data_IF_866261300904
#
_entry.id   IF_866261300904
#
_cell.length_a   1.000
_cell.length_b   1.000
_cell.length_c   1.000
_cell.angle_alpha   90.00
_cell.angle_beta   90.00
_cell.angle_gamma   90.00
#
_symmetry.space_group_name_H-M   'P 1'
#
loop_
_entity.id
_entity.type
_entity.pdbx_description
1 polymer ?
#
# COMPACT_ATOMS: atom_id res chain seq x y z
N UNK A 1 21.63 -11.42 -0.22
CA UNK A 1 21.34 -11.98 1.19
C UNK A 1 19.91 -12.43 0.94
N UNK A 2 19.55 -13.96 0.80
CA UNK A 2 18.27 -14.18 0.18
C UNK A 2 17.19 -13.76 1.48
N UNK A 3 16.09 -12.67 1.30
CA UNK A 3 15.22 -12.77 1.71
C UNK A 3 14.30 -14.56 2.07
N UNK A 4 14.51 -15.09 3.06
CA UNK A 4 14.07 -16.40 3.48
C UNK A 4 12.73 -16.21 5.10
N UNK A 5 11.68 -16.07 4.57
CA UNK A 5 10.43 -15.47 5.74
C UNK A 5 9.97 -14.67 6.44
N UNK A 6 9.86 -13.73 5.24
CA UNK A 6 8.94 -12.51 5.46
C UNK A 6 7.24 -12.78 5.57
N UNK A 7 6.89 -13.91 5.40
CA UNK A 7 5.99 -14.10 4.75
C UNK A 7 4.50 -13.93 5.41
N UNK A 8 5.13 -14.14 7.41
CA UNK A 8 4.10 -14.55 8.12
C UNK A 8 3.05 -13.42 8.25
N UNK A 9 3.79 -11.76 8.31
CA UNK A 9 3.06 -10.73 8.92
C UNK A 9 1.81 -10.40 7.88
N UNK A 10 1.88 -10.72 6.77
CA UNK A 10 0.34 -10.39 6.06
C UNK A 10 -0.52 -11.19 6.39
N UNK A 11 -0.44 -12.16 6.72
CA UNK A 11 -1.33 -13.25 7.50
C UNK A 11 -1.58 -12.87 8.15
N UNK A 12 -0.73 -12.84 9.42
CA UNK A 12 -1.49 -12.47 10.98
C UNK A 12 -2.36 -10.49 10.66
N UNK A 13 -1.88 -10.14 10.16
CA UNK A 13 -2.79 -8.61 9.53
C UNK A 13 -4.25 -9.19 9.13
N UNK A 14 -4.06 -9.94 8.10
CA UNK A 14 -5.30 -10.35 7.58
C UNK A 14 -6.66 -10.69 8.65
N UNK A 15 -6.00 -11.97 9.54
CA UNK A 15 -6.83 -12.59 10.63
C UNK A 15 -7.28 -11.37 11.98
N UNK A 16 -6.43 -10.30 12.59
CA UNK A 16 -6.75 -9.00 12.75
C UNK A 16 -7.80 -8.46 12.80
N UNK A 17 -7.47 -8.12 11.03
CA UNK A 17 -8.72 -7.31 10.55
C UNK A 17 -9.63 -7.79 9.76
N UNK A 18 -10.02 -9.57 9.72
CA UNK A 18 -11.30 -9.87 9.96
C UNK A 18 -12.28 -9.91 11.33
N UNK A 19 -11.62 -9.97 12.18
CA UNK A 19 -11.90 -9.74 13.51
C UNK A 19 -12.18 -8.61 13.76
N UNK A 20 -12.06 -7.26 13.36
CA UNK A 20 -12.14 -5.61 13.47
C UNK A 20 -13.49 -5.38 12.48
N UNK A 21 -13.73 -6.69 11.41
CA UNK A 21 -14.95 -6.01 10.64
C UNK A 21 -15.71 -6.96 11.21
N UNK A 22 -15.64 -7.48 12.25
CA UNK A 22 -16.81 -8.59 12.75
C UNK A 22 -17.04 -9.54 11.97
N UNK A 23 -16.03 -10.24 11.02
CA UNK A 23 -16.15 -11.60 10.60
C UNK A 23 -16.08 -12.74 11.96
N UNK A 24 -16.80 -13.83 11.67
CA UNK A 24 -17.25 -14.94 12.21
C UNK A 24 -15.13 -15.64 12.56
N UNK A 25 -15.44 -16.17 13.69
CA UNK A 25 -14.28 -17.18 13.32
C UNK A 25 -14.36 -17.97 12.84
N UNK A 26 -15.15 -19.29 12.35
CA UNK A 26 -15.60 -19.93 11.40
C UNK A 26 -15.00 -19.62 9.60
N UNK A 27 -15.27 -18.36 9.46
CA UNK A 27 -15.20 -17.73 8.14
C UNK A 27 -13.17 -17.73 7.96
N UNK A 28 -12.81 -17.22 9.00
CA UNK A 28 -11.56 -17.10 9.43
C UNK A 28 -10.59 -18.45 9.73
N UNK A 29 -11.46 -19.11 10.14
CA UNK A 29 -11.03 -20.73 9.82
C UNK A 29 -10.39 -21.65 8.45
N UNK A 30 -12.05 -21.52 7.56
CA UNK A 30 -12.18 -21.93 6.69
C UNK A 30 -11.01 -21.17 5.44
N UNK A 31 -11.39 -19.97 5.53
CA UNK A 31 -10.05 -18.86 5.02
C UNK A 31 -8.18 -19.50 5.51
N UNK A 32 -7.72 -19.48 6.71
CA UNK A 32 -6.54 -20.06 6.79
C UNK A 32 -6.57 -21.56 6.77
N UNK A 33 -8.15 -22.41 6.24
CA UNK A 33 -7.21 -23.75 6.38
C UNK A 33 -7.22 -23.80 4.66
N UNK A 34 -7.71 -22.92 3.64
CA UNK A 34 -7.15 -23.04 2.20
C UNK A 34 -5.92 -22.73 2.08
N UNK A 35 -4.93 -21.25 2.54
CA UNK A 35 -4.30 -20.90 3.07
C UNK A 35 -3.31 -21.97 3.40
N UNK A 36 -3.59 -22.45 4.16
CA UNK A 36 -2.72 -24.38 4.86
C UNK A 36 -2.58 -24.77 3.84
N UNK A 37 -3.70 -25.10 3.02
CA UNK A 37 -3.55 -26.92 2.38
C UNK A 37 -2.45 -26.09 0.94
N UNK A 38 -2.71 -25.13 0.41
CA UNK A 38 -2.17 -24.47 -0.86
C UNK A 38 -0.28 -24.46 -0.82
N UNK A 39 0.19 -24.24 0.14
CA UNK A 39 1.62 -24.56 0.82
C UNK A 39 2.16 -25.66 1.24
N UNK A 40 1.99 -27.39 0.87
CA UNK A 40 2.39 -28.01 1.65
C UNK A 40 2.83 -29.06 0.95
N UNK A 41 3.88 -28.34 0.33
CA UNK A 41 5.45 -29.49 -0.31
C UNK A 41 6.15 -29.69 0.91
N UNK A 42 6.93 -30.88 0.90
CA UNK A 42 7.54 -31.46 1.96
C UNK A 42 9.08 -30.89 2.63
N UNK A 43 9.19 -30.41 3.69
CA UNK A 43 10.21 -29.14 4.49
C UNK A 43 9.54 -27.74 5.04
N UNK A 44 8.73 -28.48 5.86
CA UNK A 44 8.18 -27.06 6.31
C UNK A 44 9.23 -25.82 7.00
N UNK A 45 8.92 -24.52 6.39
CA UNK A 45 9.10 -23.55 6.99
C UNK A 45 8.17 -23.26 8.46
N UNK A 46 9.11 -22.58 9.10
CA UNK A 46 8.28 -22.11 10.62
C UNK A 46 6.98 -21.27 10.49
N UNK A 47 6.94 -20.80 9.15
CA UNK A 47 5.23 -19.92 8.96
C UNK A 47 4.41 -20.57 8.76
N UNK A 48 4.61 -21.71 7.93
CA UNK A 48 3.58 -23.12 7.90
C UNK A 48 2.82 -23.43 8.98
N UNK A 49 3.93 -23.79 10.08
CA UNK A 49 4.03 -24.51 11.55
C UNK A 49 2.75 -23.07 12.59
N UNK A 50 3.36 -21.83 12.20
CA UNK A 50 2.70 -20.64 13.00
C UNK A 50 1.50 -20.80 12.81
N UNK A 51 1.33 -20.64 11.22
CA UNK A 51 -0.52 -20.78 10.67
C UNK A 51 -1.49 -21.52 10.96
N UNK A 52 -0.45 -23.14 11.05
CA UNK A 52 -1.54 -24.40 11.67
C UNK A 52 -1.65 -24.07 13.35
N UNK A 53 -0.93 -23.29 14.08
CA UNK A 53 -1.38 -23.34 15.34
C UNK A 53 -2.08 -22.19 15.74
N UNK A 54 -1.91 -21.34 14.41
CA UNK A 54 -3.10 -19.98 14.62
C UNK A 54 -4.61 -21.24 14.22
N UNK A 55 -4.76 -21.11 13.41
CA UNK A 55 -5.65 -22.65 12.68
C UNK A 55 -6.50 -23.16 14.12
N UNK A 56 -5.52 -23.67 14.48
CA UNK A 56 -5.92 -24.73 15.23
C UNK A 56 -7.03 -24.14 16.51
N UNK A 57 -6.19 -23.25 17.05
CA UNK A 57 -6.98 -22.47 17.89
C UNK A 57 -8.27 -21.54 17.63
N UNK A 58 -8.40 -21.13 16.46
CA UNK A 58 -9.53 -20.30 16.17
C UNK A 58 -10.60 -21.73 16.36
N UNK A 59 -10.08 -22.68 15.67
CA UNK A 59 -11.29 -24.21 15.31
C UNK A 59 -11.50 -24.20 16.39
N UNK A 60 -11.19 -24.56 18.01
CA UNK A 60 -11.06 -24.72 19.58
C UNK A 60 -11.56 -23.75 19.80
N UNK A 61 -11.80 -22.30 19.13
CA UNK A 61 -12.57 -20.80 19.79
C UNK A 61 -13.66 -21.45 19.50
N UNK A 62 -14.04 -21.99 18.48
CA UNK A 62 -15.08 -21.91 17.22
C UNK A 62 -16.39 -23.06 18.29
N UNK A 63 -15.51 -23.88 19.00
CA UNK A 63 -16.14 -25.26 19.80
C UNK A 63 -15.92 -24.76 21.08
N UNK A 64 -15.56 -23.93 21.72
CA UNK A 64 -15.18 -23.60 23.52
C UNK A 64 -14.49 -22.69 23.38
N UNK A 65 -15.54 -21.67 23.75
CA UNK A 65 -14.76 -20.19 23.95
C UNK A 65 -13.70 -19.90 25.27
N UNK A 66 -14.19 -20.51 26.45
CA UNK A 66 -13.81 -20.26 27.63
C UNK A 66 -12.57 -21.21 27.88
N UNK A 67 -12.76 -22.25 26.85
CA UNK A 67 -11.38 -23.19 27.06
C UNK A 67 -10.07 -22.58 26.07
N UNK A 68 -10.68 -22.10 25.51
CA UNK A 68 -9.69 -21.16 24.01
C UNK A 68 -9.26 -20.08 24.89
N UNK A 69 -9.71 -19.12 25.32
CA UNK A 69 -9.59 -17.78 26.59
C UNK A 69 -7.86 -18.35 26.90
N UNK A 70 -8.64 -19.68 28.25
CA UNK A 70 -7.53 -19.90 29.08
C UNK A 70 -6.24 -20.42 28.24
N UNK A 71 -6.36 -21.08 27.01
CA UNK A 71 -5.36 -21.19 26.15
C UNK A 71 -4.44 -20.38 25.72
N UNK A 72 -5.21 -19.18 25.43
CA UNK A 72 -5.19 -18.03 24.95
C UNK A 72 -3.91 -17.19 25.84
N UNK A 73 -4.20 -16.53 27.20
CA UNK A 73 -3.91 -16.27 28.43
C UNK A 73 -2.55 -17.00 28.78
N UNK A 74 -2.45 -18.17 28.24
CA UNK A 74 -1.34 -19.07 28.58
C UNK A 74 -0.38 -18.87 27.53
N UNK A 75 -0.14 -19.32 26.26
CA UNK A 75 0.35 -18.10 25.31
C UNK A 75 1.10 -16.96 25.49
N UNK A 76 0.18 -15.91 25.46
CA UNK A 76 0.66 -14.54 26.15
C UNK A 76 1.56 -14.21 27.04
N UNK A 77 0.95 -15.30 28.20
CA UNK A 77 2.06 -15.03 29.58
C UNK A 77 3.31 -15.59 29.42
N UNK A 78 2.88 -16.84 28.68
CA UNK A 78 4.81 -18.19 28.33
C UNK A 78 5.82 -16.87 27.91
N UNK A 79 5.30 -16.40 26.47
CA UNK A 79 6.20 -15.70 25.77
C UNK A 79 6.79 -16.49 24.80
N UNK A 80 6.49 -16.17 23.56
CA UNK A 80 6.90 -17.11 22.60
C UNK A 80 8.46 -16.69 21.92
N UNK A 81 9.85 -17.08 21.96
CA UNK A 81 10.82 -16.90 21.13
C UNK A 81 10.81 -17.83 20.00
N UNK A 82 10.69 -17.20 18.90
CA UNK A 82 11.04 -17.64 17.43
C UNK A 82 12.72 -17.15 17.10
N UNK A 83 13.72 -18.01 16.80
CA UNK A 83 14.63 -17.85 16.57
C UNK A 83 15.23 -17.59 15.07
N UNK A 84 14.34 -17.11 13.91
CA UNK A 84 14.51 -16.87 12.88
C UNK A 84 13.76 -15.34 12.40
N UNK A 85 14.34 -13.81 12.70
CA UNK A 85 14.18 -13.03 11.69
C UNK A 85 14.98 -11.96 12.39
N UNK A 86 15.36 -10.79 11.77
CA UNK A 86 16.69 -10.25 11.65
C UNK A 86 16.36 -8.89 12.64
N UNK A 87 14.98 -8.68 13.70
CA UNK A 87 14.35 -7.88 14.24
C UNK A 87 13.55 -8.91 15.64
N UNK A 88 13.81 -10.18 16.23
CA UNK A 88 12.48 -10.45 17.09
C UNK A 88 12.93 -9.52 18.13
N UNK A 89 11.98 -9.88 18.89
CA UNK A 89 12.04 -9.44 20.53
C UNK A 89 10.31 -10.30 21.27
N UNK A 90 9.40 -10.46 20.24
CA UNK A 90 8.03 -11.12 21.10
C UNK A 90 7.50 -11.10 20.06
N UNK A 91 7.68 -11.75 18.72
CA UNK A 91 6.88 -11.99 16.85
C UNK A 91 6.00 -12.50 17.08
N UNK A 92 5.49 -13.54 17.95
CA UNK A 92 3.16 -13.39 17.91
C UNK A 92 2.80 -13.23 18.94
N UNK A 93 3.76 -12.47 20.05
CA UNK A 93 3.36 -12.55 21.22
C UNK A 93 2.22 -10.94 21.08
N UNK A 94 2.27 -10.09 20.65
CA UNK A 94 1.89 -9.06 20.29
C UNK A 94 0.62 -9.16 18.91
N UNK A 95 0.60 -9.81 18.45
CA UNK A 95 -0.47 -10.79 17.45
C UNK A 95 -1.50 -11.50 18.76
N UNK A 96 -1.08 -12.04 19.84
CA UNK A 96 -2.07 -12.72 20.98
C UNK A 96 -3.00 -11.87 21.57
N UNK A 97 -2.09 -10.99 22.05
CA UNK A 97 -2.69 -9.79 22.53
C UNK A 97 -3.70 -8.80 22.16
N UNK A 98 -3.44 -8.74 20.87
CA UNK A 98 -4.43 -8.08 19.86
C UNK A 98 -5.45 -9.15 19.48
N UNK A 99 -5.59 -10.09 19.28
CA UNK A 99 -6.90 -10.82 19.34
C UNK A 99 -7.87 -11.11 20.74
N UNK A 100 -6.99 -11.02 21.87
CA UNK A 100 -7.48 -11.15 23.20
C UNK A 100 -8.60 -9.78 23.79
N UNK A 101 -7.73 -8.51 23.17
CA UNK A 101 -8.63 -7.56 22.86
C UNK A 101 -9.68 -7.46 22.30
N UNK A 102 -10.13 -7.96 21.05
CA UNK A 102 -10.95 -8.01 20.14
C UNK A 102 -11.97 -9.23 20.46
N UNK A 103 -11.72 -10.28 20.71
CA UNK A 103 -12.48 -11.94 21.31
C UNK A 103 -12.91 -11.64 22.83
N UNK A 104 -12.37 -10.88 23.93
CA UNK A 104 -12.72 -10.58 25.21
C UNK A 104 -12.52 -9.76 25.94
N UNK A 105 -11.57 -8.86 26.22
CA UNK A 105 -11.07 -7.45 27.13
C UNK A 105 -10.19 -6.78 26.31
N UNK A 106 -10.20 -5.64 25.93
CA UNK A 106 -9.49 -4.70 25.54
C UNK A 106 -8.43 -4.50 26.52
N UNK A 107 -9.03 -3.98 28.21
CA UNK A 107 -7.78 -4.25 29.12
C UNK A 107 -6.86 -5.00 29.53
N UNK A 108 -7.07 -5.68 29.43
CA UNK A 108 -5.82 -6.70 29.65
C UNK A 108 -5.01 -7.08 29.20
N UNK A 109 -3.68 -7.20 29.72
CA UNK A 109 -2.32 -7.54 28.94
C UNK A 109 -1.91 -6.01 28.90
N UNK A 110 -3.04 -4.33 28.74
CA UNK A 110 -2.26 -3.19 28.55
C UNK A 110 -0.77 -3.09 28.80
N UNK A 111 -0.48 -3.21 30.20
CA UNK A 111 1.13 -2.86 30.65
C UNK A 111 1.75 -3.49 29.99
N UNK A 112 1.87 -5.11 29.34
CA UNK A 112 2.57 -5.87 28.82
C UNK A 112 2.99 -5.24 27.03
N UNK A 113 1.53 -5.15 26.58
CA UNK A 113 1.29 -4.42 25.29
C UNK A 113 2.62 -3.24 25.52
N UNK A 114 2.15 -2.29 26.30
CA UNK A 114 2.75 -1.08 26.40
C UNK A 114 4.57 -1.40 26.64
N UNK A 115 5.13 -2.56 27.16
CA UNK A 115 6.34 -2.58 27.48
C UNK A 115 6.63 -3.31 25.66
N UNK A 116 6.32 -4.34 25.29
CA UNK A 116 6.17 -4.72 23.96
C UNK A 116 6.37 -3.79 23.05
N UNK A 117 5.93 -2.60 22.69
CA UNK A 117 5.94 -1.36 22.42
C UNK A 117 7.11 -0.79 22.88
N UNK A 118 7.85 -0.87 22.22
CA UNK A 118 9.08 0.10 22.08
C UNK A 118 9.45 0.25 20.66
N UNK A 119 10.50 1.40 20.82
CA UNK A 119 10.46 2.71 19.72
C UNK A 119 10.51 2.18 18.29
N UNK A 120 10.68 1.22 17.92
CA UNK A 120 11.07 0.12 16.92
C UNK A 120 9.87 -1.28 16.52
N UNK A 121 8.55 -0.88 17.40
CA UNK A 121 7.46 -2.13 17.45
C UNK A 121 6.54 -1.87 15.78
N UNK A 122 7.16 -2.57 14.89
CA UNK A 122 5.86 -2.72 14.08
C UNK A 122 4.31 -3.22 14.71
N UNK A 123 3.99 -2.08 15.26
CA UNK A 123 2.47 -2.18 15.81
C UNK A 123 1.78 -2.48 14.71
N UNK A 124 0.88 -3.11 14.21
CA UNK A 124 0.14 -4.08 13.22
C UNK A 124 -0.55 -2.72 12.90
N UNK A 125 -0.29 -1.67 12.31
CA UNK A 125 -0.67 -0.77 11.66
C UNK A 125 -2.10 -1.19 10.75
N UNK A 126 -3.32 -0.91 11.31
CA UNK A 126 -4.59 -0.55 10.96
C UNK A 126 -3.88 0.07 9.39
N UNK A 127 -4.03 0.07 8.39
CA UNK A 127 -3.92 0.23 6.81
C UNK A 127 -4.46 1.37 7.05
N UNK A 128 -4.18 2.72 6.98
CA UNK A 128 -4.76 4.19 6.77
C UNK A 128 -6.04 4.29 6.61
N UNK A 129 -6.79 4.95 6.78
CA UNK A 129 -8.47 4.66 6.50
C UNK A 129 -8.47 5.36 4.83
N UNK A 130 -7.26 5.84 4.34
CA UNK A 130 -7.29 6.12 3.01
C UNK A 130 -7.08 4.54 2.56
N UNK A 131 -5.53 3.58 2.71
CA UNK A 131 -5.55 2.72 1.93
C UNK A 131 -7.05 1.56 1.89
N UNK A 132 -7.85 1.87 3.31
CA UNK A 132 -8.71 0.45 3.23
C UNK A 132 -9.79 1.29 2.62
N UNK A 133 -10.15 2.27 2.05
CA UNK A 133 -11.13 2.88 0.96
C UNK A 133 -10.65 2.21 -0.42
N UNK A 134 -9.18 2.34 -0.66
CA UNK A 134 -8.68 1.61 -2.01
C UNK A 134 -8.47 0.31 -2.09
N UNK A 135 -9.11 -0.52 -1.46
CA UNK A 135 -8.69 -2.06 -1.04
C UNK A 135 -9.90 -2.19 -0.62
N UNK A 136 -10.89 -1.62 0.20
CA UNK A 136 -12.49 -2.46 0.29
C UNK A 136 -13.60 -2.16 -0.96
N UNK A 137 -13.08 -0.96 -1.84
CA UNK A 137 -13.77 -1.05 -3.33
C UNK A 137 -14.03 -1.55 -4.43
N UNK A 138 -15.21 -1.98 -4.60
CA UNK A 138 -15.79 -2.57 -6.19
C UNK A 138 -15.39 -2.16 -7.24
N UNK A 139 -14.22 -0.82 -6.85
CA UNK A 139 -13.60 0.14 -8.18
C UNK A 139 -12.02 -0.27 -8.11
N UNK A 140 -11.40 -0.47 -8.57
CA UNK A 140 -9.74 -0.33 -8.32
C UNK A 140 -9.30 0.98 -8.74
N UNK A 141 -7.87 1.19 -8.25
CA UNK A 141 -7.94 2.82 -8.10
C UNK A 141 -7.45 3.14 -9.97
N UNK A 142 -7.22 2.19 -10.67
CA UNK A 142 -7.47 3.28 -12.23
C UNK A 142 -8.84 3.54 -12.51
N UNK A 143 -10.10 2.71 -11.64
CA UNK A 143 -11.50 3.21 -12.28
C UNK A 143 -11.73 5.03 -11.33
N UNK A 144 -11.02 4.89 -9.91
CA UNK A 144 -11.06 6.21 -8.67
C UNK A 144 -10.57 7.09 -10.11
N UNK A 145 -8.90 6.75 -10.76
CA UNK A 145 -8.25 7.97 -11.43
C UNK A 145 -8.84 8.32 -12.28
N UNK A 146 -9.51 7.27 -13.49
CA UNK A 146 -10.61 7.72 -14.62
C UNK A 146 -11.72 8.91 -13.69
N UNK A 147 -12.75 8.36 -13.17
CA UNK A 147 -13.57 9.49 -12.50
C UNK A 147 -12.96 10.67 -12.24
N UNK A 148 -12.17 10.64 -11.55
CA UNK A 148 -11.23 11.99 -11.24
C UNK A 148 -11.06 12.63 -12.63
N UNK A 149 -10.16 12.19 -13.26
CA UNK A 149 -10.03 12.62 -14.80
C UNK A 149 -11.17 13.12 -15.45
N UNK A 150 -12.57 12.59 -15.45
CA UNK A 150 -13.44 12.81 -16.19
C UNK A 150 -13.99 13.87 -15.13
N UNK A 151 -13.84 14.14 -13.76
CA UNK A 151 -14.46 15.66 -12.99
C UNK A 151 -13.84 16.42 -13.39
N UNK A 152 -12.50 16.79 -13.63
CA UNK A 152 -11.26 17.49 -13.58
C UNK A 152 -11.52 18.49 -15.20
N UNK A 153 -11.86 17.28 -16.26
CA UNK A 153 -11.69 17.89 -17.71
C UNK A 153 -13.51 18.97 -18.12
N UNK A 154 -14.36 18.14 -16.93
CA UNK A 154 -16.06 18.97 -17.04
C UNK A 154 -15.41 20.33 -16.61
N UNK A 155 -14.42 20.57 -16.09
CA UNK A 155 -14.30 21.90 -15.39
C UNK A 155 -13.18 23.07 -16.41
N UNK A 156 -12.60 22.56 -16.96
CA UNK A 156 -11.35 23.48 -17.95
C UNK A 156 -11.34 22.73 -19.65
N UNK A 157 -11.33 24.07 -20.50
CA UNK A 157 -10.71 23.83 -21.65
C UNK A 157 -9.35 24.67 -21.48
N UNK A 158 -8.14 23.94 -21.97
CA UNK A 158 -7.24 25.04 -21.96
C UNK A 158 -6.59 25.35 -23.43
N UNK A 159 -6.92 26.57 -23.50
CA UNK A 159 -6.36 27.57 -24.48
C UNK A 159 -4.62 27.39 -24.50
N UNK A 160 -4.03 27.46 -25.77
CA UNK A 160 -2.58 27.25 -26.01
C UNK A 160 -1.81 28.51 -25.21
N UNK A 161 -1.15 27.61 -24.30
CA UNK A 161 -0.21 28.50 -23.02
C UNK A 161 0.68 27.61 -22.83
N UNK A 162 2.26 28.07 -22.17
CA UNK A 162 2.54 27.70 -21.39
C UNK A 162 2.84 27.48 -19.69
N UNK A 163 2.26 26.17 -19.05
CA UNK A 163 2.46 26.57 -17.63
C UNK A 163 3.96 25.74 -17.17
N UNK A 164 4.71 26.36 -15.91
CA UNK A 164 5.63 25.92 -16.14
C UNK A 164 5.15 25.69 -14.59
N UNK A 165 5.78 24.06 -14.20
CA UNK A 165 5.36 23.96 -13.11
C UNK A 165 6.76 23.26 -12.31
N UNK A 166 8.14 23.78 -13.18
CA UNK A 166 9.02 23.70 -12.78
C UNK A 166 9.45 24.33 -10.88
N UNK A 167 10.17 23.59 -10.32
CA UNK A 167 10.97 23.86 -9.20
C UNK A 167 12.49 23.65 -9.32
N UNK A 168 12.69 23.10 -8.00
CA UNK A 168 14.55 23.07 -7.73
C UNK A 168 15.02 22.06 -9.31
N UNK A 169 15.95 22.82 -9.48
CA UNK A 169 16.60 21.35 -10.54
C UNK A 169 18.12 20.75 -9.70
N UNK A 170 18.63 19.63 -10.57
CA UNK A 170 18.88 18.73 -9.79
C UNK A 170 18.97 17.88 -8.98
N UNK A 171 19.47 16.90 -7.89
CA UNK A 171 18.62 16.01 -7.16
C UNK A 171 18.49 16.88 -5.93
N UNK A 172 18.45 18.33 -6.23
CA UNK A 172 18.31 19.10 -4.60
C UNK A 172 16.57 18.58 -4.04
N UNK A 173 16.04 18.61 -5.10
CA UNK A 173 14.01 17.81 -4.39
C UNK A 173 14.75 17.02 -3.36
N UNK A 174 15.06 15.72 -3.71
CA UNK A 174 15.40 14.76 -3.53
C UNK A 174 16.07 14.83 -1.99
N UNK A 175 17.25 15.53 -2.26
CA UNK A 175 17.83 15.33 -1.07
C UNK A 175 17.40 16.54 0.04
N UNK A 176 16.30 17.38 -0.24
CA UNK A 176 15.91 18.21 0.90
C UNK A 176 14.73 17.45 1.17
N UNK A 177 14.10 17.00 0.24
CA UNK A 177 13.00 15.39 1.16
C UNK A 177 13.38 14.55 1.95
N UNK A 178 14.47 14.41 1.72
CA UNK A 178 15.54 13.18 2.29
C UNK A 178 15.89 13.63 3.56
N UNK A 179 16.35 14.97 3.67
CA UNK A 179 17.27 15.56 4.98
C UNK A 179 15.91 15.65 5.77
N UNK A 180 14.89 16.23 5.28
CA UNK A 180 14.07 16.89 6.42
C UNK A 180 12.77 15.97 6.99
N UNK A 181 13.06 14.79 5.92
CA UNK A 181 11.21 13.92 5.81
C UNK A 181 10.54 14.52 5.65
N UNK A 182 10.02 14.87 4.15
CA UNK A 182 9.18 16.09 3.71
C UNK A 182 9.61 15.75 2.33
N UNK A 183 7.84 15.52 1.74
CA UNK A 183 7.69 16.26 0.07
C UNK A 183 7.30 17.41 -0.68
N UNK A 184 8.05 18.20 0.54
CA UNK A 184 7.30 19.76 -0.02
C UNK A 184 8.26 20.17 -1.11
N UNK A 185 9.30 19.71 -1.63
CA UNK A 185 10.65 20.01 -2.52
C UNK A 185 10.43 19.24 -3.66
N UNK A 186 9.79 20.13 -4.71
CA UNK A 186 9.57 20.24 -5.55
C UNK A 186 10.29 19.84 -6.94
N UNK A 187 10.90 19.18 -8.33
CA UNK A 187 10.94 19.64 -9.13
C UNK A 187 10.92 19.74 -10.87
N UNK A 188 9.68 19.20 -10.57
CA UNK A 188 8.69 19.44 -11.76
C UNK A 188 9.27 19.76 -13.15
N UNK A 189 8.76 20.15 -14.07
CA UNK A 189 8.77 20.79 -15.26
C UNK A 189 7.79 21.36 -16.35
N UNK A 190 7.88 21.35 -17.54
CA UNK A 190 6.74 22.43 -18.44
C UNK A 190 6.05 21.70 -18.69
N UNK A 191 4.76 22.24 -18.79
CA UNK A 191 3.83 21.84 -19.82
C UNK A 191 2.78 22.77 -21.15
N UNK A 192 2.87 22.02 -22.19
CA UNK A 192 2.80 23.22 -23.05
C UNK A 192 1.49 22.60 -23.58
N UNK A 193 0.65 23.43 -23.75
CA UNK A 193 -1.22 22.72 -24.61
C UNK A 193 -0.89 23.84 -25.52
N UNK A 194 -0.78 23.39 -26.93
CA UNK A 194 -1.18 24.00 -28.37
C UNK A 194 -1.89 22.62 -29.05
N UNK A 195 -3.20 24.09 -29.49
CA UNK A 195 -4.67 23.76 -29.92
C UNK A 195 -4.97 22.05 -29.15
N UNK A 196 -4.90 22.19 -27.99
CA UNK A 196 -5.25 20.90 -27.35
C UNK A 196 -4.36 19.97 -27.56
N UNK A 197 -3.26 19.85 -28.18
CA UNK A 197 -2.27 19.07 -27.93
C UNK A 197 -1.19 19.10 -26.97
N UNK A 198 -1.58 18.42 -25.50
CA UNK A 198 -0.47 18.75 -25.19
C UNK A 198 1.05 17.85 -24.45
N UNK A 199 1.96 18.45 -24.46
CA UNK A 199 3.28 18.68 -24.34
C UNK A 199 3.51 18.10 -23.15
N UNK A 200 4.23 17.30 -22.66
CA UNK A 200 5.10 17.78 -21.34
C UNK A 200 6.65 17.76 -21.64
N UNK A 201 7.07 18.41 -21.23
CA UNK A 201 8.83 18.57 -21.26
C UNK A 201 9.67 18.31 -19.99
N UNK A 202 10.59 17.55 -19.87
CA UNK A 202 11.18 17.28 -18.59
C UNK A 202 10.45 16.57 -16.93
N UNK A 203 9.90 15.85 -17.27
CA UNK A 203 8.87 15.30 -15.98
C UNK A 203 9.34 14.77 -14.58
N UNK A 204 10.76 15.73 -13.88
CA UNK A 204 11.45 15.41 -12.99
C UNK A 204 10.33 15.08 -11.75
N UNK A 205 10.98 15.44 -10.62
CA UNK A 205 10.41 15.14 -9.48
C UNK A 205 9.26 16.09 -9.09
N UNK A 206 8.07 14.79 -8.49
CA UNK A 206 6.76 15.87 -8.05
C UNK A 206 6.17 16.73 -9.75
N UNK A 207 6.34 16.12 -10.70
CA UNK A 207 5.49 16.91 -11.76
C UNK A 207 3.82 16.20 -11.95
N UNK A 208 3.99 15.24 -11.62
CA UNK A 208 2.40 14.66 -11.92
C UNK A 208 1.47 14.79 -10.77
N UNK A 209 2.18 15.51 -9.88
CA UNK A 209 1.22 15.85 -8.82
C UNK A 209 1.28 17.64 -9.18
N UNK A 210 2.47 18.01 -9.37
CA UNK A 210 2.25 19.50 -10.06
C UNK A 210 1.22 19.54 -11.31
N UNK A 211 1.23 18.06 -11.84
CA UNK A 211 0.49 18.36 -13.00
C UNK A 211 -1.13 18.50 -11.96
N UNK A 212 -1.62 17.32 -11.59
CA UNK A 212 -2.86 17.40 -11.03
C UNK A 212 -3.29 18.70 -10.35
N UNK A 213 -2.35 19.58 -9.51
CA UNK A 213 -3.01 20.73 -9.07
C UNK A 213 -3.17 21.59 -9.52
N UNK A 214 -3.06 21.78 -10.88
CA UNK A 214 -3.03 22.93 -11.75
C UNK A 214 -4.31 22.20 -12.75
N UNK A 215 -5.26 20.91 -12.02
CA UNK A 215 -5.83 20.42 -13.03
C UNK A 215 -5.82 19.69 -14.64
N UNK A 216 -4.36 19.65 -14.76
CA UNK A 216 -4.39 18.72 -15.91
C UNK A 216 -4.41 17.44 -15.43
N UNK A 217 -4.63 16.43 -16.52
CA UNK A 217 -4.47 15.13 -16.17
C UNK A 217 -3.31 13.85 -17.26
N UNK A 218 -3.36 13.16 -17.06
CA UNK A 218 -2.55 11.93 -17.84
C UNK A 218 -2.49 11.78 -19.40
N UNK A 219 -4.65 12.30 -19.12
CA UNK A 219 -5.71 12.16 -20.60
C UNK A 219 -5.19 13.80 -21.18
N UNK A 220 -4.53 14.47 -20.66
CA UNK A 220 -4.34 16.12 -21.45
C UNK A 220 -2.58 16.02 -21.88
N UNK A 221 -2.07 14.83 -21.61
CA UNK A 221 -0.51 14.58 -22.22
C UNK A 221 -0.62 14.02 -23.83
N UNK A 222 0.03 14.52 -24.76
CA UNK A 222 -0.23 13.62 -25.76
C UNK A 222 1.66 13.16 -26.28
N UNK A 223 2.17 14.11 -25.68
CA UNK A 223 3.58 14.16 -26.07
C UNK A 223 4.71 14.05 -25.02
N UNK A 224 5.84 13.43 -24.48
CA UNK A 224 6.60 13.58 -23.28
C UNK A 224 7.87 14.05 -23.91
N UNK A 225 8.45 15.51 -23.95
CA UNK A 225 10.22 15.53 -24.33
C UNK A 225 10.78 15.55 -22.85
N UNK A 226 12.05 14.43 -22.84
CA UNK A 226 12.88 14.72 -22.06
C UNK A 226 14.16 14.96 -22.52
N UNK A 227 15.29 15.97 -22.44
CA UNK A 227 16.15 16.49 -22.72
C UNK A 227 17.46 16.40 -22.60
N UNK A 228 17.67 14.75 -21.50
CA UNK A 228 19.00 14.34 -21.58
C UNK A 228 18.32 14.06 -19.65
N UNK A 229 19.62 12.43 -19.66
CA UNK A 229 19.06 11.42 -18.37
C UNK A 229 19.36 11.92 -17.21
N UNK A 230 18.86 13.05 -16.44
CA UNK A 230 19.16 13.27 -15.33
C UNK A 230 18.00 13.41 -14.44
N UNK A 231 17.76 13.16 -12.89
CA UNK A 231 17.17 12.52 -12.12
C UNK A 231 15.74 13.44 -12.13
N UNK A 232 15.96 15.34 -12.33
CA UNK A 232 15.25 16.35 -12.69
C UNK A 232 14.33 16.58 -13.50
N UNK A 233 15.11 15.80 -14.71
CA UNK A 233 14.54 15.99 -15.91
C UNK A 233 13.37 14.28 -16.36
N UNK A 234 13.66 13.01 -15.25
CA UNK A 234 13.07 12.10 -15.74
C UNK A 234 12.39 11.31 -14.78
N UNK A 235 12.29 11.88 -13.66
CA UNK A 235 11.88 11.20 -11.99
C UNK A 235 10.70 10.44 -12.43
N UNK A 236 9.35 11.24 -12.76
CA UNK A 236 7.79 10.89 -12.66
C UNK A 236 7.95 10.76 -14.19
N UNK A 237 8.99 10.40 -15.30
CA UNK A 237 8.34 9.36 -16.23
C UNK A 237 7.78 8.18 -16.00
N UNK A 238 8.19 7.42 -15.32
CA UNK A 238 7.60 6.15 -15.14
C UNK A 238 6.16 6.25 -14.48
N UNK A 239 5.81 7.02 -13.70
CA UNK A 239 3.94 7.31 -13.12
C UNK A 239 3.59 7.79 -14.31
N UNK A 240 4.51 8.53 -15.19
CA UNK A 240 3.43 9.15 -16.08
C UNK A 240 2.83 7.50 -17.18
N UNK A 241 3.67 7.00 -17.16
CA UNK A 241 3.16 5.93 -18.25
C UNK A 241 2.90 4.76 -17.59
N UNK A 242 2.66 4.81 -16.40
CA UNK A 242 2.00 3.29 -15.70
C UNK A 242 0.28 4.18 -15.66
N UNK A 243 0.37 5.30 -15.43
CA UNK A 243 -1.00 6.01 -15.23
C UNK A 243 -1.41 5.94 -17.02
N UNK A 244 -1.07 6.18 -17.61
CA UNK A 244 -1.45 5.71 -18.84
C UNK A 244 -1.62 4.80 -19.83
N UNK A 245 -0.58 3.91 -19.27
CA UNK A 245 -1.43 2.24 -18.91
C UNK A 245 -2.69 1.64 -18.38
N UNK A 246 -2.81 2.26 -17.25
CA UNK A 246 -3.75 2.04 -16.62
C UNK A 246 -5.08 2.83 -17.18
N UNK A 247 -4.93 3.70 -17.68
CA UNK A 247 -6.37 4.71 -18.27
C UNK A 247 -6.80 3.63 -19.73
N UNK A 248 -5.73 3.07 -20.38
CA UNK A 248 -5.94 2.78 -22.07
C UNK A 248 -7.13 1.88 -22.01
N UNK A 249 -7.75 0.96 -21.05
CA UNK A 249 -8.83 -0.05 -21.25
C UNK A 249 -9.70 0.78 -20.89
N UNK A 250 -10.31 2.19 -20.36
CA UNK A 250 -11.16 2.90 -20.91
C UNK A 250 -11.29 3.54 -22.49
N UNK A 251 -10.19 3.92 -22.69
CA UNK A 251 -9.96 4.54 -23.65
C UNK A 251 -10.38 4.14 -25.08
N UNK A 252 -10.38 2.48 -25.42
CA UNK A 252 -10.57 1.35 -25.97
C UNK A 252 -11.84 1.52 -25.87
N UNK A 253 -12.56 1.09 -24.92
CA UNK A 253 -14.20 1.12 -25.20
C UNK A 253 -14.84 2.39 -25.46
N UNK A 254 -14.56 3.55 -26.04
CA UNK A 254 -14.60 4.66 -26.50
C UNK A 254 -14.21 4.90 -27.81
N UNK A 255 -13.18 3.92 -28.47
CA UNK A 255 -12.46 4.31 -29.61
C UNK A 255 -11.67 5.16 -30.02
N UNK A 256 -11.13 5.87 -28.77
CA UNK A 256 -9.98 6.63 -28.85
C UNK A 256 -9.05 6.28 -27.69
N UNK A 257 -8.36 5.68 -28.65
CA UNK A 257 -6.84 4.92 -27.59
C UNK A 257 -6.03 6.29 -27.65
N UNK A 258 -6.15 6.73 -26.37
CA UNK A 258 -5.31 7.34 -25.94
C UNK A 258 -3.58 7.20 -25.80
N UNK A 259 -2.70 7.59 -26.07
CA UNK A 259 -1.23 7.45 -26.28
C UNK A 259 -0.36 8.34 -26.42
N UNK A 260 0.78 8.35 -25.40
CA UNK A 260 1.64 9.20 -25.01
C UNK A 260 2.91 8.85 -26.34
N UNK A 261 3.23 10.22 -27.19
CA UNK A 261 4.50 9.65 -27.93
C UNK A 261 5.93 10.23 -26.68
N UNK A 262 6.40 9.37 -26.67
CA UNK A 262 8.21 9.42 -26.07
C UNK A 262 8.98 9.94 -27.00
N UNK A 263 9.59 11.09 -26.45
CA UNK A 263 11.03 11.71 -27.51
C UNK A 263 11.73 11.57 -26.15
N UNK A 264 13.15 10.58 -26.24
CA UNK A 264 13.95 10.89 -25.14
C UNK A 264 15.70 11.15 -26.22
#
# INVERSE_FOLDING_TARGET
MIVKDTVLLPSLRYIVQMLDAGTDAAHIVSDLKDLCEYGFTEGTSHVIKTLKEIYLWFDGYAEDREKAKGQLEDVILRGTGCGECLKCYDCLRMFWIQVYHRLYDETAFKKLEGMLCGENTYVFRTLPPEIYRHLDARMSAADYYWEHCGSMKKIKKFNNRLIVLKGMSSSTPAMLNSAFNTQNFHGGGLYINWKGFGIVIDPGYHFVEAMHNTGLTVMDVNAVIITHEHIDHNNDMRILEDLNQSLARFTKEKDREHKISWYL
#
